data_IF_359919713934
#
_entry.id   IF_359919713934
#
_cell.length_a   1.000
_cell.length_b   1.000
_cell.length_c   1.000
_cell.angle_alpha   90.00
_cell.angle_beta   90.00
_cell.angle_gamma   90.00
#
_symmetry.space_group_name_H-M   'P 1'
#
loop_
_entity.id
_entity.type
_entity.pdbx_description
1 polymer ?
#
# COMPACT_ATOMS: atom_id res chain seq x y z
N UNK A 1 5.24 -8.57 -33.13
CA UNK A 1 5.68 -7.50 -33.59
C UNK A 1 6.10 -6.95 -31.52
N UNK A 2 7.11 -8.20 -31.04
CA UNK A 2 7.29 -7.52 -29.17
C UNK A 2 8.59 -7.23 -28.87
N UNK A 3 9.19 -6.54 -30.01
CA UNK A 3 10.44 -6.31 -29.86
C UNK A 3 11.16 -4.51 -30.05
N UNK A 4 10.28 -3.89 -29.32
CA UNK A 4 10.56 -2.33 -28.91
C UNK A 4 9.83 -1.96 -28.03
N UNK A 5 9.98 -2.66 -26.56
CA UNK A 5 10.04 -1.45 -25.45
C UNK A 5 11.28 -1.27 -24.87
N UNK A 6 11.77 0.04 -25.81
CA UNK A 6 12.86 1.01 -25.22
C UNK A 6 12.85 0.69 -23.54
N UNK A 7 14.21 0.16 -22.36
CA UNK A 7 14.28 0.37 -21.37
C UNK A 7 14.56 1.83 -20.54
N UNK A 8 13.63 3.01 -21.01
CA UNK A 8 14.17 3.90 -20.86
C UNK A 8 12.76 4.96 -19.67
N UNK A 9 12.78 4.62 -18.41
CA UNK A 9 12.99 5.23 -17.38
C UNK A 9 13.08 4.69 -16.02
N UNK A 10 14.57 4.06 -15.62
CA UNK A 10 14.72 3.79 -14.59
C UNK A 10 14.54 4.54 -12.97
N UNK A 11 14.63 6.12 -13.23
CA UNK A 11 14.24 7.01 -12.44
C UNK A 11 12.96 7.14 -12.54
N UNK A 12 11.99 6.95 -13.11
CA UNK A 12 10.11 7.50 -13.37
C UNK A 12 9.71 7.04 -12.56
N UNK A 13 8.13 7.54 -12.59
CA UNK A 13 7.69 7.57 -11.61
C UNK A 13 6.99 5.93 -11.61
N UNK A 14 6.66 5.34 -12.49
CA UNK A 14 6.68 3.96 -13.18
C UNK A 14 6.73 2.88 -12.52
N UNK A 15 8.63 3.29 -12.14
CA UNK A 15 8.74 2.58 -11.03
C UNK A 15 8.25 2.51 -9.79
N UNK A 16 8.51 3.59 -9.52
CA UNK A 16 8.01 3.16 -8.09
C UNK A 16 6.42 3.12 -7.78
N UNK A 17 5.79 2.85 -8.60
CA UNK A 17 4.29 2.46 -9.06
C UNK A 17 4.00 0.80 -9.04
N UNK A 18 5.38 0.46 -9.51
CA UNK A 18 5.53 -1.14 -9.87
C UNK A 18 6.04 -1.49 -8.26
N UNK A 19 7.04 -1.00 -7.63
CA UNK A 19 6.73 -1.69 -6.67
C UNK A 19 6.10 -1.53 -5.53
N UNK A 20 5.36 -0.74 -5.35
CA UNK A 20 3.84 -0.45 -4.92
C UNK A 20 3.02 -1.29 -4.99
N UNK A 21 2.87 -2.06 -6.54
CA UNK A 21 2.07 -3.18 -7.25
C UNK A 21 2.46 -4.01 -5.85
N UNK A 22 3.47 -4.86 -6.08
CA UNK A 22 5.15 -5.58 -5.60
C UNK A 22 4.23 -5.65 -3.79
N UNK A 23 4.26 -4.56 -3.00
CA UNK A 23 3.97 -3.66 -2.00
C UNK A 23 2.57 -4.41 -1.84
N UNK A 24 1.58 -4.33 -2.47
CA UNK A 24 0.05 -4.80 -2.08
C UNK A 24 -0.09 -6.37 -2.22
N UNK A 25 1.05 -7.01 -3.27
CA UNK A 25 0.73 -8.12 -3.43
C UNK A 25 1.28 -8.78 -2.17
N UNK A 26 2.35 -8.90 -1.40
CA UNK A 26 2.34 -8.65 -0.53
C UNK A 26 2.41 -8.71 0.55
N UNK A 27 1.80 -7.74 0.77
CA UNK A 27 0.59 -7.10 2.22
C UNK A 27 -0.35 -8.22 2.08
N UNK A 28 -1.31 -8.63 0.96
CA UNK A 28 -2.28 -9.86 0.95
C UNK A 28 -1.80 -11.18 0.87
N UNK A 29 -0.52 -11.50 0.80
CA UNK A 29 -0.04 -12.83 1.18
C UNK A 29 0.89 -12.85 2.88
N UNK A 30 0.79 -11.79 2.84
CA UNK A 30 1.22 -11.98 4.59
C UNK A 30 -0.57 -11.81 5.25
N UNK A 31 -0.84 -11.27 4.92
CA UNK A 31 -2.51 -10.93 5.86
C UNK A 31 -3.16 -12.31 5.43
N UNK A 32 -2.95 -13.29 4.54
CA UNK A 32 -3.40 -14.54 4.36
C UNK A 32 -2.63 -15.67 5.12
N UNK A 33 -1.11 -15.35 5.02
CA UNK A 33 -0.48 -15.85 6.42
C UNK A 33 -0.77 -16.12 7.75
N UNK A 34 -0.81 -14.68 8.27
CA UNK A 34 -1.49 -14.28 9.89
C UNK A 34 -2.83 -14.86 9.64
N UNK A 35 -3.69 -14.64 9.11
CA UNK A 35 -5.16 -15.70 9.53
C UNK A 35 -5.20 -17.05 9.60
N UNK A 36 -4.21 -17.78 9.05
CA UNK A 36 -3.62 -18.82 8.71
C UNK A 36 -3.12 -19.19 9.72
N UNK A 37 -2.17 -18.62 10.13
CA UNK A 37 -1.09 -18.81 11.60
C UNK A 37 -2.43 -18.55 12.90
N UNK A 38 -3.32 -17.52 13.00
CA UNK A 38 -4.39 -17.24 13.94
C UNK A 38 -5.11 -18.61 13.77
N UNK A 39 -5.90 -19.13 12.74
CA UNK A 39 -6.47 -20.19 12.87
C UNK A 39 -5.56 -21.58 13.79
N UNK A 40 -4.33 -21.69 13.06
CA UNK A 40 -3.97 -23.15 13.17
C UNK A 40 -2.90 -23.00 14.41
N UNK A 41 -2.52 -22.36 14.82
CA UNK A 41 -1.87 -22.16 16.55
C UNK A 41 -2.45 -21.46 17.33
N UNK A 42 -3.49 -20.52 17.87
CA UNK A 42 -4.62 -20.61 18.58
C UNK A 42 -4.22 -19.04 18.83
N UNK A 43 -3.14 -18.46 18.27
CA UNK A 43 -3.00 -16.92 18.68
C UNK A 43 -4.35 -16.28 19.85
N UNK A 44 -3.61 -15.70 21.06
CA UNK A 44 -4.52 -14.59 21.29
C UNK A 44 -4.77 -13.74 20.72
N UNK A 45 -6.51 -13.08 20.74
CA UNK A 45 -6.56 -12.25 19.93
C UNK A 45 -5.82 -10.73 20.13
N UNK A 46 -5.06 -10.67 21.23
CA UNK A 46 -4.01 -9.47 21.43
C UNK A 46 -2.88 -9.61 20.42
N UNK A 47 -2.36 -10.88 19.97
CA UNK A 47 -1.13 -10.92 19.51
C UNK A 47 -1.95 -11.30 17.93
N UNK A 48 -2.79 -11.06 17.77
CA UNK A 48 -3.05 -10.94 16.27
C UNK A 48 -3.52 -9.64 15.96
N UNK A 49 -3.62 -8.89 16.84
CA UNK A 49 -4.24 -7.67 16.76
C UNK A 49 -2.60 -7.19 16.22
N UNK A 50 -1.78 -7.52 17.38
CA UNK A 50 -0.42 -6.20 17.02
C UNK A 50 0.07 -6.95 15.82
N UNK A 51 0.36 -8.19 15.48
CA UNK A 51 0.68 -8.75 13.67
C UNK A 51 -0.10 -7.92 12.85
N UNK A 52 -1.26 -7.94 13.03
CA UNK A 52 -2.02 -7.17 11.85
C UNK A 52 -2.14 -5.81 12.03
N UNK A 53 -1.13 -5.12 13.12
CA UNK A 53 -1.27 -3.56 13.32
C UNK A 53 0.50 -3.47 12.44
N UNK A 54 1.03 -4.21 12.24
CA UNK A 54 2.13 -4.25 11.81
C UNK A 54 2.14 -4.17 10.20
N UNK A 55 1.04 -5.50 9.90
CA UNK A 55 0.81 -5.33 8.32
C UNK A 55 -0.18 -4.06 7.77
N UNK A 56 -0.65 -3.29 9.12
CA UNK A 56 -1.96 -1.92 8.40
C UNK A 56 -0.51 -1.21 8.08
N UNK A 57 0.62 -0.86 9.17
CA UNK A 57 1.81 -0.31 9.01
C UNK A 57 2.32 -0.16 8.04
N UNK A 58 2.68 -1.17 7.13
CA UNK A 58 3.37 -1.23 6.40
C UNK A 58 2.34 -1.02 4.72
N UNK A 59 1.54 -1.29 4.58
CA UNK A 59 0.76 -0.82 3.53
C UNK A 59 0.17 0.55 3.86
N UNK A 60 0.38 1.09 4.71
CA UNK A 60 -0.73 2.24 5.47
C UNK A 60 0.99 3.36 5.02
N UNK A 61 1.83 3.06 5.24
CA UNK A 61 3.67 3.89 4.49
C UNK A 61 3.42 4.02 3.27
N UNK A 62 3.06 2.47 2.46
CA UNK A 62 3.41 2.46 0.79
C UNK A 62 2.05 3.55 0.40
N UNK A 63 0.65 3.23 0.52
CA UNK A 63 -0.18 4.04 0.02
C UNK A 63 -0.28 5.70 0.73
N UNK A 64 0.43 6.13 1.55
CA UNK A 64 1.16 7.61 2.43
C UNK A 64 1.41 7.90 1.21
N UNK A 65 2.74 6.97 0.77
CA UNK A 65 3.95 7.71 -0.09
C UNK A 65 3.54 7.82 -1.46
N UNK A 66 2.02 6.79 -2.24
CA UNK A 66 1.59 6.73 -3.08
C UNK A 66 0.66 7.78 -3.48
N UNK A 67 0.27 8.39 -2.04
CA UNK A 67 -0.82 9.63 -1.96
C UNK A 67 -0.06 10.69 -1.91
N UNK A 68 1.39 10.58 -1.71
CA UNK A 68 2.02 12.32 -1.72
C UNK A 68 2.47 12.05 -3.04
N UNK A 69 3.01 10.92 -4.30
CA UNK A 69 3.10 11.03 -5.59
C UNK A 69 1.98 11.53 -6.31
N UNK A 70 0.93 11.03 -5.88
CA UNK A 70 -0.41 11.32 -6.48
C UNK A 70 -1.18 12.48 -6.80
N UNK A 71 -0.49 13.46 -5.32
CA UNK A 71 -0.97 14.92 -4.71
C UNK A 71 0.32 15.47 -5.48
N UNK A 72 1.04 15.59 -5.43
CA UNK A 72 3.08 15.99 -6.10
C UNK A 72 2.77 15.99 -7.74
N UNK A 73 2.22 14.81 -8.60
CA UNK A 73 2.30 14.55 -9.66
C UNK A 73 0.50 15.15 -10.35
N UNK A 74 -0.07 15.27 -9.75
CA UNK A 74 -1.74 15.21 -10.34
C UNK A 74 -1.72 13.93 -10.76
N UNK A 75 -1.62 12.81 -11.15
CA UNK A 75 -1.78 11.77 -11.34
C UNK A 75 -1.83 10.63 -10.67
N UNK A 76 -2.91 10.19 -10.72
CA UNK A 76 -3.41 8.47 -10.14
C UNK A 76 -3.50 7.49 -10.87
N UNK A 77 -2.82 6.35 -10.82
CA UNK A 77 -2.69 4.84 -11.46
C UNK A 77 -3.06 3.87 -10.49
N UNK A 78 -5.20 3.61 -10.66
CA UNK A 78 -5.12 2.59 -10.46
C UNK A 78 -5.22 1.34 -11.38
N UNK A 79 -4.62 0.32 -11.10
CA UNK A 79 -4.64 -1.01 -11.70
C UNK A 79 -4.02 -0.09 -13.31
N UNK A 80 -5.18 -0.88 -14.05
CA UNK A 80 -5.03 -0.34 -15.66
C UNK A 80 -6.07 1.29 -15.75
N UNK A 81 -6.48 2.16 -15.50
CA UNK A 81 -7.17 3.14 -15.54
C UNK A 81 -5.80 4.55 -15.01
N UNK A 82 -5.45 4.98 -15.83
CA UNK A 82 -4.85 6.30 -15.54
C UNK A 82 -5.84 7.45 -15.30
N UNK A 83 -5.82 8.38 -14.27
CA UNK A 83 -6.85 9.56 -13.93
C UNK A 83 -5.42 10.61 -14.11
N UNK A 84 -6.05 11.80 -14.43
CA UNK A 84 -5.19 13.04 -14.41
C UNK A 84 -6.71 14.21 -13.86
N UNK A 85 -5.65 15.31 -12.88
CA UNK A 85 -6.37 16.17 -12.97
C UNK A 85 -7.14 16.52 -11.33
N UNK A 86 -8.10 16.99 -10.71
CA UNK A 86 -9.08 16.99 -9.61
C UNK A 86 -9.20 15.60 -9.42
N UNK A 87 -9.44 15.25 -10.02
CA UNK A 87 -10.10 13.47 -9.59
C UNK A 87 -8.88 12.39 -9.01
N UNK A 88 -7.78 12.76 -10.11
CA UNK A 88 -6.55 12.21 -9.04
C UNK A 88 -6.42 12.42 -7.83
N UNK A 89 -6.13 13.92 -7.57
CA UNK A 89 -5.55 14.54 -6.43
C UNK A 89 -6.70 14.41 -5.20
N UNK A 90 -7.93 14.11 -5.95
CA UNK A 90 -8.89 13.34 -4.52
C UNK A 90 -9.11 12.05 -4.35
N UNK A 91 -8.04 10.68 -5.11
CA UNK A 91 -7.75 10.00 -5.11
C UNK A 91 -6.47 9.92 -4.13
N UNK A 92 -5.47 10.20 -4.19
CA UNK A 92 -4.16 10.21 -4.02
C UNK A 92 -4.43 11.11 -2.48
N UNK A 93 -5.46 12.11 -1.93
CA UNK A 93 -5.87 12.42 -0.64
C UNK A 93 -6.17 11.29 -0.09
N UNK A 94 -7.05 10.97 -0.61
CA UNK A 94 -7.84 9.20 0.04
C UNK A 94 -6.74 8.23 0.33
N UNK A 95 -5.72 8.12 -0.53
CA UNK A 95 -4.79 7.05 -0.13
C UNK A 95 -3.76 7.90 1.37
N UNK A 96 -3.35 8.98 0.91
CA UNK A 96 -2.62 9.75 2.56
C UNK A 96 -3.74 9.08 3.64
N UNK A 97 -4.91 10.23 3.37
CA UNK A 97 -5.77 9.54 4.90
C UNK A 97 -5.83 8.47 4.88
N UNK A 98 -5.89 7.50 4.25
CA UNK A 98 -6.47 5.50 4.82
C UNK A 98 -4.70 5.44 5.08
N UNK A 99 -3.48 5.94 4.58
CA UNK A 99 -2.24 5.78 4.80
C UNK A 99 -1.76 6.14 6.69
N UNK A 100 -2.54 7.78 6.90
CA UNK A 100 -2.27 7.72 8.02
C UNK A 100 -3.12 7.07 9.02
N UNK A 101 -4.45 6.84 8.60
CA UNK A 101 -4.87 5.95 9.98
C UNK A 101 -4.41 5.00 9.91
N UNK A 102 -3.92 3.92 9.34
CA UNK A 102 -3.17 2.76 9.44
C UNK A 102 -2.10 2.97 10.29
N UNK A 103 -1.25 4.28 10.20
CA UNK A 103 -0.08 4.18 11.17
C UNK A 103 -0.48 4.58 12.35
N UNK A 104 -1.99 5.47 12.55
CA UNK A 104 -2.06 5.64 13.61
C UNK A 104 -2.85 4.05 14.32
N UNK A 105 -3.08 3.15 13.86
CA UNK A 105 -3.78 1.51 13.68
C UNK A 105 -2.60 0.89 14.45
N UNK A 106 -1.35 1.34 13.86
CA UNK A 106 -0.08 0.52 14.32
C UNK A 106 0.21 1.44 16.19
N UNK A 107 -0.10 2.49 16.48
CA UNK A 107 0.00 2.81 17.68
C UNK A 107 -0.74 2.15 18.60
N UNK A 108 -1.72 2.09 18.09
CA UNK A 108 -3.46 1.53 18.97
C UNK A 108 -2.31 0.01 18.96
N UNK A 109 -2.29 -0.33 18.35
CA UNK A 109 -1.56 -2.24 18.18
C UNK A 109 -0.51 -2.19 18.91
N UNK A 110 0.57 -1.38 19.03
CA UNK A 110 1.48 -1.35 20.01
C UNK A 110 1.03 -0.79 21.72
N UNK A 111 -0.14 -0.55 21.52
CA UNK A 111 -0.58 -0.19 23.26
C UNK A 111 -1.96 -1.63 23.39
N UNK A 112 -1.52 -2.27 23.16
CA UNK A 112 -2.56 -3.48 23.92
C UNK A 112 -1.77 -4.46 24.00
#
# INVERSE_FOLDING_TARGET
MVLLRWPTDWNGPKRLRGLLDVGFALYGLFTIALVAAFIITGLTPHAFAKGFSVLLFIIGSVLAADGVLGLRTGMDRTGKRLRSGRAARVLAGGKLVAGSAAIFLLCVGLAL
#
